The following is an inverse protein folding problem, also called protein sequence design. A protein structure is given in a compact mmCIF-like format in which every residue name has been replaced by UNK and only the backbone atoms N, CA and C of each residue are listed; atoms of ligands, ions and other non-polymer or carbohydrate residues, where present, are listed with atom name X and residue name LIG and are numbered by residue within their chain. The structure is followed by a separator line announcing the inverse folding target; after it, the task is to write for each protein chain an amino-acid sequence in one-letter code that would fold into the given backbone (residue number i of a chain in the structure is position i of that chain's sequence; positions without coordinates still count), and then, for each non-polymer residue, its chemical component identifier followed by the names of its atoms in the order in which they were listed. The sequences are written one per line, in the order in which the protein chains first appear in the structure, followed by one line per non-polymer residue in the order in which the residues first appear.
data_IF_810089897168
#
_entry.id   IF_810089897168
#
_cell.length_a   1.000
_cell.length_b   1.000
_cell.length_c   1.000
_cell.angle_alpha   90.00
_cell.angle_beta   90.00
_cell.angle_gamma   90.00
#
_symmetry.space_group_name_H-M   'P 1'
#
loop_
_entity.id
_entity.type
_entity.pdbx_description
1 polymer ?
#
# COMPACT_ATOMS: atom_id res chain seq x y z
N UNK A 1 4.91 -17.43 -18.53
CA UNK A 1 3.64 -16.29 -18.36
C UNK A 1 2.67 -17.92 -18.23
N UNK A 2 1.91 -18.61 -17.20
CA UNK A 2 1.52 -19.70 -17.30
C UNK A 2 0.29 -18.97 -18.56
N UNK A 3 -0.15 -20.44 -19.57
CA UNK A 3 -1.41 -20.10 -20.58
C UNK A 3 -2.51 -19.89 -20.13
N UNK A 4 -3.06 -18.96 -19.85
CA UNK A 4 -4.71 -18.81 -19.18
C UNK A 4 -5.37 -18.62 -20.38
N UNK A 5 -6.38 -19.56 -20.53
CA UNK A 5 -7.06 -19.68 -21.63
C UNK A 5 -7.72 -18.29 -22.27
N UNK A 6 -7.23 -17.47 -22.12
CA UNK A 6 -7.74 -16.07 -21.98
C UNK A 6 -7.02 -14.92 -21.67
N UNK A 7 -6.56 -13.49 -22.57
CA UNK A 7 -5.83 -12.78 -22.30
C UNK A 7 -6.59 -11.85 -20.97
N UNK A 8 -5.64 -12.23 -19.75
CA UNK A 8 -6.30 -11.47 -18.59
C UNK A 8 -6.11 -9.82 -19.23
N UNK A 9 -5.51 -9.04 -19.20
CA UNK A 9 -5.93 -7.86 -19.41
C UNK A 9 -6.89 -7.04 -20.26
N UNK A 10 -7.30 -8.30 -22.02
CA UNK A 10 -8.80 -8.22 -22.46
C UNK A 10 -9.81 -8.48 -21.32
N UNK A 11 -9.85 -8.98 -20.28
CA UNK A 11 -11.03 -10.14 -19.66
C UNK A 11 -11.34 -8.80 -18.64
N UNK A 12 -9.72 -8.01 -17.72
CA UNK A 12 -9.94 -6.81 -17.17
C UNK A 12 -10.73 -5.85 -18.17
N UNK A 13 -10.70 -5.86 -19.10
CA UNK A 13 -10.98 -4.77 -20.01
C UNK A 13 -13.16 -5.14 -19.96
N UNK A 14 -13.12 -6.17 -20.71
CA UNK A 14 -14.22 -6.25 -21.02
C UNK A 14 -15.44 -6.61 -19.79
N UNK A 15 -14.52 -7.09 -18.42
CA UNK A 15 -15.32 -7.90 -17.77
C UNK A 15 -14.95 -7.10 -16.13
N UNK A 16 -14.62 -6.22 -15.68
CA UNK A 16 -14.24 -5.45 -14.78
C UNK A 16 -14.86 -5.82 -13.54
N UNK A 17 -16.53 -6.22 -13.70
CA UNK A 17 -16.95 -7.31 -12.69
C UNK A 17 -16.01 -7.93 -11.89
N UNK A 18 -15.86 -8.82 -13.06
CA UNK A 18 -15.16 -10.47 -12.62
C UNK A 18 -13.85 -9.91 -11.45
N UNK A 19 -13.38 -8.80 -11.33
CA UNK A 19 -12.40 -8.61 -10.52
C UNK A 19 -13.14 -8.14 -8.99
N UNK A 20 -14.26 -8.39 -8.92
CA UNK A 20 -14.99 -7.89 -7.44
C UNK A 20 -15.15 -8.72 -6.94
N UNK A 21 -15.01 -8.97 -5.22
CA UNK A 21 -15.07 -10.09 -4.29
C UNK A 21 -16.07 -9.63 -3.78
N UNK A 22 -17.53 -10.38 -3.59
CA UNK A 22 -17.93 -10.49 -2.80
C UNK A 22 -18.05 -9.81 -1.14
N UNK A 23 -18.83 -9.08 -0.56
CA UNK A 23 -18.23 -8.84 0.66
C UNK A 23 -18.94 -10.24 1.61
N UNK A 24 -18.23 -10.17 2.67
CA UNK A 24 -17.95 -10.96 3.98
C UNK A 24 -17.51 -12.71 3.38
N UNK A 25 -17.42 -13.03 2.26
CA UNK A 25 -16.76 -14.80 1.54
C UNK A 25 -17.31 -15.60 2.27
N UNK A 26 -15.94 -15.04 3.34
CA UNK A 26 -15.40 -16.19 4.14
C UNK A 26 -15.68 -15.59 5.69
N UNK A 27 -17.24 -14.84 6.00
CA UNK A 27 -17.50 -14.80 7.17
C UNK A 27 -18.55 -15.76 7.66
N UNK A 28 -19.32 -15.90 8.45
CA UNK A 28 -20.49 -17.01 8.96
C UNK A 28 -21.49 -16.70 8.12
N UNK A 29 -21.97 -15.08 8.08
CA UNK A 29 -22.79 -14.51 7.11
C UNK A 29 -23.03 -15.48 5.45
N UNK A 30 -21.52 -15.71 4.96
CA UNK A 30 -21.04 -16.17 3.79
C UNK A 30 -21.11 -14.62 2.81
N UNK A 31 -21.33 -14.91 1.51
CA UNK A 31 -21.55 -13.56 0.84
C UNK A 31 -22.53 -12.92 0.85
N UNK A 32 -22.57 -11.71 0.76
CA UNK A 32 -23.25 -10.61 1.28
C UNK A 32 -23.33 -9.64 -0.35
N UNK A 33 -24.73 -8.82 -0.68
CA UNK A 33 -25.00 -8.07 -1.43
C UNK A 33 -24.00 -6.76 -1.47
N UNK A 34 -22.47 -6.72 -1.75
CA UNK A 34 -21.87 -5.87 -2.04
C UNK A 34 -20.44 -5.85 -2.44
N UNK A 35 -19.73 -5.15 -2.83
CA UNK A 35 -18.28 -5.58 -3.24
C UNK A 35 -17.59 -5.34 -1.96
N UNK A 36 -17.10 -6.32 -1.44
CA UNK A 36 -15.98 -6.70 -0.26
C UNK A 36 -14.40 -6.43 -0.24
N UNK A 37 -14.05 -6.53 -1.92
CA UNK A 37 -12.95 -6.11 -1.90
C UNK A 37 -12.33 -5.85 -3.29
N UNK A 38 -11.55 -5.69 -3.83
CA UNK A 38 -11.06 -5.34 -5.23
C UNK A 38 -9.88 -5.16 -5.35
N UNK A 39 -9.15 -6.36 -6.08
CA UNK A 39 -7.51 -6.78 -6.28
C UNK A 39 -7.66 -4.97 -7.18
N UNK A 40 -5.88 -4.13 -6.73
CA UNK A 40 -5.49 -3.27 -7.01
C UNK A 40 -4.03 -3.08 -6.93
N UNK A 41 -3.35 -2.12 -7.86
CA UNK A 41 -1.77 -1.92 -7.46
C UNK A 41 -1.96 -0.77 -6.25
N UNK A 42 -1.62 -1.17 -4.87
CA UNK A 42 -1.78 -0.11 -3.86
C UNK A 42 -0.45 0.39 -3.60
N UNK A 43 -0.38 1.48 -3.03
CA UNK A 43 0.62 2.23 -1.70
C UNK A 43 0.36 2.61 -0.84
N UNK A 44 0.82 2.56 0.23
CA UNK A 44 0.96 3.13 1.91
C UNK A 44 2.12 3.70 2.45
N UNK A 45 2.01 4.71 2.76
CA UNK A 45 3.27 5.80 2.97
C UNK A 45 3.14 6.27 4.53
N UNK A 46 4.17 5.69 5.40
CA UNK A 46 3.43 6.42 7.12
C UNK A 46 4.30 7.37 7.17
N UNK A 47 3.86 8.64 8.07
CA UNK A 47 4.90 9.95 8.15
C UNK A 47 3.66 10.77 9.83
N UNK A 48 4.73 11.36 9.95
CA UNK A 48 4.42 12.71 11.34
C UNK A 48 3.69 13.36 11.01
N UNK A 49 2.97 14.05 11.81
CA UNK A 49 2.36 15.31 12.05
C UNK A 49 1.61 15.71 11.26
N UNK A 50 0.69 14.58 11.28
CA UNK A 50 -0.49 15.53 9.91
C UNK A 50 -1.71 16.32 10.67
N UNK A 51 -1.84 16.73 11.93
CA UNK A 51 -1.69 17.65 12.67
C UNK A 51 -1.69 19.08 12.44
N UNK A 52 -0.41 19.15 11.70
CA UNK A 52 0.13 20.34 11.35
C UNK A 52 -0.51 21.02 10.48
N UNK A 53 -0.66 22.33 9.97
CA UNK A 53 -0.86 22.91 8.52
C UNK A 53 -0.50 23.03 7.48
N UNK A 54 1.02 22.57 7.51
CA UNK A 54 1.96 22.61 6.03
C UNK A 54 2.09 21.42 5.76
N UNK A 55 2.04 20.03 6.96
CA UNK A 55 1.48 18.43 6.33
C UNK A 55 0.44 18.53 5.99
N UNK A 56 -1.42 18.79 6.27
CA UNK A 56 -2.14 19.39 5.61
C UNK A 56 -2.46 19.17 4.41
N UNK A 57 -1.61 20.67 4.10
CA UNK A 57 -1.57 21.38 2.93
C UNK A 57 -0.28 20.48 1.85
N UNK A 58 0.86 19.26 2.40
CA UNK A 58 1.06 18.30 1.71
C UNK A 58 0.55 17.00 1.57
N UNK A 59 -1.12 16.68 2.22
CA UNK A 59 -1.90 15.66 2.10
C UNK A 59 -2.57 15.87 0.56
N UNK A 60 -3.30 17.57 0.85
CA UNK A 60 -4.27 18.14 -0.33
C UNK A 60 -3.70 17.73 -1.47
N UNK A 61 -2.21 18.14 -1.49
CA UNK A 61 -0.97 18.32 -3.37
C UNK A 61 -0.99 17.02 -3.20
N UNK A 62 -0.99 15.56 -2.63
CA UNK A 62 -1.01 14.29 -2.82
C UNK A 62 -2.33 13.95 -3.28
N UNK A 63 -3.45 14.34 -2.67
CA UNK A 63 -5.27 14.09 -3.39
C UNK A 63 -4.79 14.80 -4.82
N UNK A 64 -4.44 15.94 -4.44
CA UNK A 64 -4.89 16.88 -6.15
C UNK A 64 -3.97 16.00 -6.94
N UNK A 65 -2.78 15.67 -6.76
CA UNK A 65 -1.73 14.69 -7.87
C UNK A 65 -2.50 13.57 -8.57
N UNK A 66 -3.74 13.17 -7.05
CA UNK A 66 -4.41 11.79 -7.74
C UNK A 66 -5.19 11.67 -8.36
N UNK A 67 -6.13 12.75 -7.65
CA UNK A 67 -7.60 13.60 -8.60
C UNK A 67 -7.59 13.47 -9.74
N UNK A 68 -5.86 14.66 -10.30
CA UNK A 68 -6.07 14.25 -12.05
C UNK A 68 -6.17 13.17 -12.88
N UNK A 69 -5.97 11.98 -12.19
CA UNK A 69 -6.03 10.86 -12.78
C UNK A 69 -7.37 10.29 -12.45
N UNK A 70 -8.01 10.30 -11.08
CA UNK A 70 -9.07 9.69 -10.37
C UNK A 70 -10.23 9.99 -10.30
N UNK A 71 -10.56 11.40 -10.42
CA UNK A 71 -11.27 12.00 -10.13
C UNK A 71 -12.97 11.58 -10.72
N UNK A 72 -12.78 11.51 -12.07
CA UNK A 72 -14.34 10.72 -13.07
C UNK A 72 -14.40 9.30 -12.54
N UNK A 73 -13.83 8.64 -11.42
CA UNK A 73 -13.63 7.47 -10.74
C UNK A 73 -14.70 7.48 -9.88
N UNK A 74 -14.50 8.67 -8.75
CA UNK A 74 -14.39 8.97 -7.82
C UNK A 74 -15.92 8.84 -7.62
N UNK A 75 -16.73 8.03 -6.56
CA UNK A 75 -18.21 8.30 -6.41
C UNK A 75 -18.58 8.70 -4.96
N UNK A 76 -17.65 7.97 -3.90
CA UNK A 76 -18.11 8.49 -2.38
C UNK A 76 -16.72 9.29 -1.72
N UNK A 77 -17.31 9.60 -0.91
CA UNK A 77 -16.21 10.40 0.05
C UNK A 77 -16.74 9.89 1.52
N UNK A 78 -15.80 9.70 2.71
CA UNK A 78 -16.11 9.20 3.87
C UNK A 78 -15.41 10.12 4.90
N UNK A 79 -15.65 10.38 5.64
CA UNK A 79 -14.75 11.34 7.20
C UNK A 79 -14.84 10.76 8.40
N UNK A 80 -14.15 10.20 8.85
CA UNK A 80 -14.47 9.83 10.92
C UNK A 80 -14.19 11.42 11.44
N UNK A 81 -15.58 11.59 11.82
CA UNK A 81 -15.41 12.07 13.20
C UNK A 81 -15.11 13.24 12.44
N UNK A 82 -15.62 14.19 11.71
CA UNK A 82 -15.46 15.23 10.55
C UNK A 82 -15.82 16.24 11.87
N UNK A 83 -15.21 17.90 12.22
CA UNK A 83 -15.41 18.64 13.18
C UNK A 83 -16.86 19.04 12.76
N UNK A 84 -17.37 19.12 11.16
CA UNK A 84 -18.10 19.84 10.72
C UNK A 84 -18.82 18.83 9.28
N UNK A 85 -20.32 19.44 9.21
CA UNK A 85 -20.62 18.39 8.31
C UNK A 85 -20.82 16.73 8.61
N UNK A 86 -21.81 15.96 7.19
CA UNK A 86 -21.60 14.40 7.61
C UNK A 86 -20.44 14.03 7.23
N UNK A 87 -20.55 12.81 7.99
CA UNK A 87 -19.56 11.66 7.81
C UNK A 87 -19.20 11.26 6.42
N UNK A 88 -20.19 11.70 5.51
CA UNK A 88 -20.39 10.41 4.22
C UNK A 88 -20.67 11.76 3.00
N UNK A 89 -20.32 11.82 1.70
CA UNK A 89 -20.99 12.76 0.71
C UNK A 89 -20.75 12.08 -0.52
N UNK A 90 -21.70 11.66 -1.20
CA UNK A 90 -21.30 11.87 -2.59
C UNK A 90 -20.39 12.23 -3.27
N UNK A 91 -19.58 11.75 -3.97
CA UNK A 91 -18.05 12.60 -4.48
C UNK A 91 -18.09 14.25 -4.89
N UNK A 92 -19.79 13.96 -6.03
CA UNK A 92 -19.35 15.10 -6.92
C UNK A 92 -20.07 16.27 -6.26
N UNK A 93 -20.84 15.47 -4.62
CA UNK A 93 -21.46 16.77 -3.52
C UNK A 93 -20.54 17.05 -2.64
N UNK A 94 -19.20 16.48 -3.09
CA UNK A 94 -18.54 16.91 -1.50
C UNK A 94 -17.42 18.13 -1.67
N UNK A 95 -17.54 18.60 -0.67
CA UNK A 95 -16.59 20.13 -0.96
C UNK A 95 -15.02 19.59 -1.30
N UNK A 96 -14.55 20.85 -1.40
CA UNK A 96 -13.19 19.96 -1.78
C UNK A 96 -12.20 19.41 -0.32
N UNK A 97 -11.38 18.41 -0.61
CA UNK A 97 -9.97 18.26 0.74
C UNK A 97 -9.52 19.22 1.67
N UNK A 98 -9.00 20.26 0.60
CA UNK A 98 -8.40 21.60 1.06
C UNK A 98 -9.28 22.37 1.96
N UNK A 99 -10.85 22.82 1.14
CA UNK A 99 -12.28 23.32 1.76
C UNK A 99 -12.63 22.69 3.51
N UNK A 100 -12.54 21.78 3.33
CA UNK A 100 -12.60 20.83 4.89
C UNK A 100 -11.16 20.75 5.81
N UNK A 101 -10.41 20.55 5.04
CA UNK A 101 -8.89 20.61 6.14
C UNK A 101 -8.83 22.31 6.60
N UNK A 102 -8.91 22.64 5.52
CA UNK A 102 -8.90 24.90 6.10
C UNK A 102 -9.83 24.92 7.09
N UNK A 103 -10.81 23.99 7.96
CA UNK A 103 -11.64 24.56 8.97
C UNK A 103 -11.54 23.34 10.11
N UNK A 104 -10.53 22.55 9.98
CA UNK A 104 -9.73 21.73 11.22
C UNK A 104 -8.87 22.42 11.98
N UNK A 105 -9.16 22.23 13.49
CA UNK A 105 -8.34 22.59 14.45
C UNK A 105 -7.25 21.84 14.54
N UNK A 106 -5.80 21.90 15.24
CA UNK A 106 -4.93 20.83 15.54
C UNK A 106 -5.66 19.25 16.59
N UNK A 107 -6.45 19.13 16.88
CA UNK A 107 -7.03 18.72 17.12
C UNK A 107 -8.01 17.31 16.81
N UNK A 108 -8.30 18.10 15.69
CA UNK A 108 -9.11 17.06 14.84
C UNK A 108 -8.90 15.86 14.10
N UNK A 109 -9.38 14.91 13.94
CA UNK A 109 -9.11 13.76 13.54
C UNK A 109 -9.13 14.11 12.00
N UNK A 110 -7.90 13.99 11.08
CA UNK A 110 -7.64 13.79 10.07
C UNK A 110 -8.04 12.54 9.60
N UNK A 111 -8.99 12.55 8.98
CA UNK A 111 -9.44 10.76 8.29
C UNK A 111 -10.70 10.66 6.67
N UNK A 112 -9.99 10.90 5.80
CA UNK A 112 -10.69 10.94 4.41
C UNK A 112 -10.88 9.42 3.77
N UNK A 113 -11.67 9.00 2.88
CA UNK A 113 -11.43 7.76 1.99
C UNK A 113 -12.59 8.28 1.16
N UNK A 114 -12.12 8.81 -0.48
CA UNK A 114 -12.70 8.98 -1.37
C UNK A 114 -12.40 7.19 -2.18
N UNK A 115 -13.39 6.96 -2.67
CA UNK A 115 -13.09 5.57 -3.50
C UNK A 115 -14.33 5.54 -4.94
N UNK A 116 -14.30 4.43 -5.45
CA UNK A 116 -14.90 4.45 -6.71
C UNK A 116 -15.78 3.05 -6.15
N UNK A 117 -16.75 3.06 -5.30
CA UNK A 117 -17.37 2.09 -5.00
C UNK A 117 -18.53 2.26 -5.32
N UNK A 118 -19.43 1.47 -6.10
CA UNK A 118 -20.60 1.63 -6.77
C UNK A 118 -21.80 2.44 -5.57
N UNK A 119 -21.99 1.96 -4.71
CA UNK A 119 -22.87 2.09 -3.49
C UNK A 119 -21.53 2.10 -2.53
N UNK A 120 -22.09 3.51 -1.41
CA UNK A 120 -21.24 3.76 -0.14
C UNK A 120 -20.20 2.57 0.39
N UNK A 121 -20.54 1.33 0.62
CA UNK A 121 -20.05 0.74 1.27
C UNK A 121 -19.40 -0.31 0.63
N UNK A 122 -19.60 -0.32 -1.01
CA UNK A 122 -18.97 -1.15 -1.65
C UNK A 122 -17.20 -0.57 -1.89
N UNK A 123 -15.61 -1.74 -2.05
CA UNK A 123 -14.68 -1.62 -2.15
C UNK A 123 -14.54 -1.12 -3.87
N UNK A 124 -13.55 0.10 -3.91
CA UNK A 124 -13.64 0.31 -5.62
C UNK A 124 -11.88 0.31 -5.70
N UNK A 125 -11.38 0.22 -7.14
CA UNK A 125 -10.08 -0.28 -7.53
C UNK A 125 -9.23 1.09 -7.69
N UNK A 126 -10.33 2.57 -7.08
CA UNK A 126 -9.46 3.62 -7.03
C UNK A 126 -10.20 3.94 -5.60
N UNK A 127 -8.86 4.21 -4.56
CA UNK A 127 -8.98 4.28 -3.58
C UNK A 127 -7.89 5.45 -3.15
N UNK A 128 -8.53 7.20 -2.26
CA UNK A 128 -7.51 7.82 -1.51
C UNK A 128 -7.86 7.92 0.28
N UNK A 129 -7.22 7.60 0.87
CA UNK A 129 -7.21 6.95 2.30
C UNK A 129 -6.28 7.83 2.58
N UNK A 130 -6.68 8.68 4.07
CA UNK A 130 -5.99 9.30 4.84
C UNK A 130 -6.17 9.08 5.90
N UNK A 131 -5.40 8.67 6.97
CA UNK A 131 -5.90 8.75 8.32
C UNK A 131 -4.34 9.99 9.11
N UNK A 132 -4.87 10.46 9.34
CA UNK A 132 -3.53 11.57 10.39
C UNK A 132 -4.12 11.67 11.98
N UNK A 133 -3.22 11.26 12.83
CA UNK A 133 -3.03 11.87 14.10
C UNK A 133 -3.53 13.23 14.94
N UNK A 134 -4.13 13.17 15.68
CA UNK A 134 -4.85 14.48 16.55
C UNK A 134 -3.54 15.13 17.29
N UNK A 135 -3.20 16.33 17.65
CA UNK A 135 -2.28 17.32 17.56
C UNK A 135 -1.24 16.15 18.98
N UNK A 136 -2.75 15.97 19.76
CA UNK A 136 -2.42 15.42 21.53
C UNK A 136 -1.75 14.00 21.18
N UNK A 137 -2.17 13.42 20.17
CA UNK A 137 -1.53 11.88 20.21
C UNK A 137 -0.48 12.50 19.75
N UNK A 138 -0.54 13.05 18.84
CA UNK A 138 1.24 13.22 17.84
C UNK A 138 2.10 13.45 18.65
N UNK A 139 1.91 14.22 19.84
CA UNK A 139 2.95 14.35 21.18
C UNK A 139 3.21 13.53 21.81
N UNK A 140 2.11 12.26 21.73
CA UNK A 140 2.53 11.04 22.60
C UNK A 140 3.25 9.94 21.44
N UNK A 141 4.75 10.01 21.26
CA UNK A 141 5.40 9.06 20.42
C UNK A 141 5.04 7.48 20.47
N UNK A 142 4.44 6.95 21.52
CA UNK A 142 4.07 5.73 21.61
C UNK A 142 2.72 5.75 21.16
N UNK A 143 2.29 6.15 20.50
CA UNK A 143 0.48 6.27 19.71
C UNK A 143 1.07 6.02 18.36
N UNK A 144 1.93 5.87 17.66
CA UNK A 144 2.46 5.94 16.21
C UNK A 144 2.79 6.96 15.11
N UNK A 145 1.94 6.65 14.14
CA UNK A 145 2.48 7.72 12.92
C UNK A 145 1.30 7.92 11.96
N UNK A 146 1.20 8.78 11.30
CA UNK A 146 -0.29 8.65 10.20
C UNK A 146 0.10 7.97 9.12
N UNK A 147 -0.85 7.66 8.30
CA UNK A 147 -1.03 6.96 7.16
C UNK A 147 -1.81 7.53 6.07
N UNK A 148 -1.32 7.31 4.69
CA UNK A 148 -1.91 7.87 3.52
C UNK A 148 -1.81 6.37 2.77
N UNK A 149 -2.72 6.07 2.30
CA UNK A 149 -3.13 4.71 1.28
C UNK A 149 -3.52 5.36 -0.28
N UNK A 150 -2.89 5.13 -1.37
CA UNK A 150 -3.42 4.99 -2.37
C UNK A 150 -3.70 3.95 -3.36
N UNK A 151 -4.78 3.29 -4.05
CA UNK A 151 -5.16 2.38 -5.19
C UNK A 151 -5.39 3.02 -6.69
N UNK A 152 -4.73 2.09 -7.39
CA UNK A 152 -5.51 2.19 -8.83
C UNK A 152 -5.34 0.93 -9.26
N UNK A 153 -6.16 0.95 -10.00
CA UNK A 153 -6.84 -0.51 -10.92
C UNK A 153 -5.75 -1.14 -11.74
N UNK A 154 -5.52 -2.58 -11.71
CA UNK A 154 -4.66 -3.37 -12.35
C UNK A 154 -4.23 -3.15 -13.80
N UNK A 155 -5.09 -2.37 -14.21
CA UNK A 155 -5.34 -2.11 -15.90
C UNK A 155 -4.64 -0.95 -15.93
N UNK A 156 -4.59 0.09 -15.02
CA UNK A 156 -4.41 1.04 -15.41
C UNK A 156 -2.77 1.44 -15.34
N UNK A 157 -2.47 0.46 -14.82
CA UNK A 157 -0.71 0.04 -14.27
C UNK A 157 -0.11 -0.41 -15.78
N UNK A 158 -1.02 -1.17 -16.07
CA UNK A 158 -0.43 -1.87 -17.12
C UNK A 158 -0.18 -1.09 -18.73
N UNK A 159 -1.67 0.27 -18.86
CA UNK A 159 -1.47 1.04 -19.72
C UNK A 159 -0.34 1.90 -19.41
N UNK A 160 -0.38 2.39 -18.14
CA UNK A 160 0.70 3.37 -17.95
C UNK A 160 1.77 3.09 -16.77
N UNK A 161 2.47 2.22 -17.25
CA UNK A 161 3.71 1.48 -16.63
C UNK A 161 4.28 2.37 -15.51
N UNK A 162 4.52 3.87 -15.37
CA UNK A 162 5.49 4.68 -14.55
C UNK A 162 4.44 5.55 -13.97
N UNK A 163 3.02 5.19 -14.19
CA UNK A 163 2.37 6.37 -13.84
C UNK A 163 2.06 6.23 -11.84
N UNK A 164 2.30 5.52 -11.44
CA UNK A 164 2.12 4.79 -10.17
C UNK A 164 3.38 4.87 -9.31
N UNK A 165 4.79 4.53 -9.99
CA UNK A 165 6.01 4.82 -9.57
C UNK A 165 6.05 6.45 -8.96
N UNK A 166 5.61 7.23 -10.22
CA UNK A 166 5.14 9.09 -10.04
C UNK A 166 4.99 9.19 -9.51
N UNK A 167 3.27 8.89 -8.84
CA UNK A 167 2.31 9.33 -7.47
C UNK A 167 3.09 8.81 -5.86
N UNK A 168 3.71 7.30 -5.79
CA UNK A 168 4.14 6.92 -4.55
C UNK A 168 5.53 7.60 -4.74
N UNK A 169 6.48 7.97 -5.46
CA UNK A 169 7.84 8.52 -5.16
C UNK A 169 7.60 10.38 -4.97
N UNK A 170 6.19 10.47 -5.52
CA UNK A 170 6.14 12.24 -5.56
C UNK A 170 5.16 12.78 -3.85
N UNK A 171 4.58 11.69 -3.27
CA UNK A 171 4.10 11.36 -2.38
C UNK A 171 4.91 11.15 -1.25
N UNK A 172 5.32 10.55 -0.82
CA UNK A 172 6.93 9.93 -0.42
C UNK A 172 7.44 11.64 -0.21
N UNK A 173 8.40 11.97 -1.22
CA UNK A 173 8.60 13.47 -0.97
C UNK A 173 7.78 14.43 -0.01
N UNK A 174 6.69 14.90 -0.56
CA UNK A 174 5.72 16.15 0.16
C UNK A 174 5.16 15.24 1.23
N UNK A 175 5.08 14.23 2.01
CA UNK A 175 5.28 13.91 3.12
C UNK A 175 5.76 13.86 3.98
N UNK A 176 7.06 13.58 3.44
CA UNK A 176 8.45 13.30 4.12
C UNK A 176 8.25 11.58 4.77
N UNK A 177 8.01 11.28 3.81
CA UNK A 177 7.83 9.55 4.64
C UNK A 177 8.94 9.41 5.20
N UNK A 178 8.51 8.37 6.39
CA UNK A 178 9.52 7.94 7.46
C UNK A 178 9.93 6.43 6.49
N UNK A 179 8.95 5.60 5.99
CA UNK A 179 8.79 4.57 5.02
C UNK A 179 7.60 4.46 4.30
N UNK A 180 7.03 3.46 3.60
CA UNK A 180 6.41 2.79 3.10
C UNK A 180 6.22 1.87 1.75
N UNK A 181 5.50 1.23 1.31
CA UNK A 181 5.11 0.35 0.41
C UNK A 181 4.14 0.39 -0.62
N UNK A 182 4.77 -0.42 -2.06
CA UNK A 182 3.46 -0.41 -2.98
C UNK A 182 3.64 -1.74 -3.90
N UNK A 183 2.91 -2.08 -4.26
CA UNK A 183 2.50 -3.30 -4.90
C UNK A 183 1.00 -4.10 -5.10
N UNK A 184 1.24 -5.20 -5.49
CA UNK A 184 -0.29 -5.71 -5.52
C UNK A 184 -1.02 -5.35 -4.17
N UNK A 185 -2.63 -5.54 -3.78
CA UNK A 185 -2.94 -5.74 -2.66
C UNK A 185 -4.77 -5.77 -2.92
N UNK A 186 -5.51 -6.09 -1.99
CA UNK A 186 -6.97 -5.82 -1.79
C UNK A 186 -7.49 -4.70 -1.48
N UNK A 187 -7.94 -3.52 -2.15
CA UNK A 187 -8.80 -2.76 -1.72
C UNK A 187 -10.27 -3.05 -0.60
N UNK A 188 -10.24 -3.25 0.99
CA UNK A 188 -11.47 -3.48 1.16
C UNK A 188 -12.57 -2.56 1.05
N UNK A 189 -13.66 -2.80 1.25
CA UNK A 189 -14.89 -1.97 1.74
C UNK A 189 -14.14 -0.88 3.03
N UNK A 190 -14.10 0.05 2.80
CA UNK A 190 -13.72 1.15 4.32
C UNK A 190 -14.73 1.03 5.11
N UNK A 191 -15.94 0.88 5.02
CA UNK A 191 -17.26 1.05 6.64
C UNK A 191 -17.32 -0.34 6.80
N UNK A 192 -16.53 -1.75 5.83
CA UNK A 192 -16.82 -3.07 6.01
C UNK A 192 -15.57 -4.09 6.20
N UNK A 193 -14.48 -3.27 6.79
CA UNK A 193 -13.35 -3.77 6.38
C UNK A 193 -13.30 -4.82 7.03
N UNK A 194 -13.19 -5.30 8.26
CA UNK A 194 -13.84 -6.54 9.06
C UNK A 194 -14.45 -7.19 8.35
N UNK A 195 -15.19 -7.16 7.73
CA UNK A 195 -15.81 -8.60 7.30
C UNK A 195 -15.34 -8.84 6.28
N UNK A 196 -14.27 -8.49 5.75
CA UNK A 196 -13.72 -8.37 4.08
C UNK A 196 -12.08 -9.03 4.23
N UNK A 197 -11.42 -8.74 5.56
CA UNK A 197 -10.07 -9.41 5.95
C UNK A 197 -10.29 -10.76 6.35
N UNK A 198 -10.71 -11.86 6.50
CA UNK A 198 -10.94 -12.99 6.42
C UNK A 198 -10.28 -13.75 4.83
N UNK A 199 -11.00 -13.04 3.89
CA UNK A 199 -10.72 -13.37 2.18
C UNK A 199 -9.52 -12.57 2.11
N UNK A 200 -8.88 -11.56 2.45
CA UNK A 200 -7.22 -11.05 2.52
C UNK A 200 -6.90 -11.52 3.10
N UNK A 201 -6.95 -12.44 4.39
CA UNK A 201 -6.03 -13.28 5.20
C UNK A 201 -5.43 -14.81 3.96
N UNK A 202 -6.79 -15.72 3.49
CA UNK A 202 -6.88 -16.68 2.46
C UNK A 202 -5.98 -16.04 1.33
N UNK A 203 -6.38 -15.10 0.62
CA UNK A 203 -5.58 -14.64 -0.59
C UNK A 203 -4.50 -14.44 -0.50
N UNK A 204 -3.75 -13.72 0.46
CA UNK A 204 -2.29 -13.40 0.90
C UNK A 204 -1.16 -15.18 1.70
N UNK A 205 -2.16 -15.69 2.10
CA UNK A 205 -1.69 -17.43 1.70
C UNK A 205 -1.56 -17.97 0.77
N UNK A 206 -2.01 -17.14 -0.73
CA UNK A 206 -1.75 -17.97 -1.75
C UNK A 206 -0.81 -17.28 -2.50
N UNK A 207 -0.56 -16.38 -2.78
CA UNK A 207 -0.52 -14.79 -2.67
C UNK A 207 0.87 -13.85 -2.28
N UNK A 208 2.05 -13.88 -2.27
CA UNK A 208 2.93 -13.82 -1.23
C UNK A 208 3.44 -12.44 -1.39
N UNK A 209 3.04 -12.24 -2.64
CA UNK A 209 3.47 -10.66 -3.05
C UNK A 209 2.24 -9.76 -2.90
N UNK A 210 1.27 -9.79 -2.05
CA UNK A 210 0.44 -9.09 -2.23
C UNK A 210 0.32 -8.69 -0.44
N UNK A 211 -0.13 -7.68 -0.39
CA UNK A 211 0.35 -6.37 0.53
C UNK A 211 -1.59 -6.78 1.38
N UNK A 212 -1.28 -6.93 2.69
CA UNK A 212 -2.67 -6.79 3.58
C UNK A 212 -2.54 -5.65 4.55
N UNK A 213 -3.97 -6.23 5.32
CA UNK A 213 -4.02 -5.46 6.32
C UNK A 213 -4.38 -3.80 6.05
N UNK A 214 -4.72 -2.72 7.19
CA UNK A 214 -5.38 -1.31 6.78
C UNK A 214 -4.43 -0.43 7.57
N UNK A 215 -4.21 0.70 6.46
CA UNK A 215 -3.55 1.80 6.82
C UNK A 215 -3.42 2.09 8.48
N UNK A 216 -4.56 2.03 9.06
CA UNK A 216 -4.32 2.92 11.04
C UNK A 216 -3.89 1.75 11.39
N UNK A 217 -4.35 0.70 11.10
CA UNK A 217 -3.29 -0.49 12.10
C UNK A 217 -2.08 -0.70 11.80
N UNK A 218 -1.61 0.02 10.54
CA UNK A 218 -0.17 -0.30 10.68
C UNK A 218 0.56 0.97 10.75
N UNK A 219 -0.42 2.00 11.36
CA UNK A 219 0.35 3.30 11.52
C UNK A 219 0.54 3.09 12.87
N UNK A 220 0.36 2.27 13.40
CA UNK A 220 0.81 2.02 15.16
C UNK A 220 1.81 1.70 15.52
N UNK A 221 2.58 0.95 14.62
CA UNK A 221 4.05 0.04 14.46
C UNK A 221 4.78 0.85 13.69
N UNK A 222 4.63 1.05 12.83
CA UNK A 222 5.49 2.03 11.65
C UNK A 222 6.92 3.14 12.17
N UNK A 223 6.28 3.47 13.48
CA UNK A 223 7.63 4.41 14.18
C UNK A 223 8.60 3.16 14.58
N UNK A 224 8.15 1.93 14.39
CA UNK A 224 9.49 0.98 14.79
C UNK A 224 10.38 0.32 14.23
N UNK A 225 9.92 0.89 12.50
CA UNK A 225 10.84 0.00 11.36
C UNK A 225 9.60 -0.08 9.86
N UNK A 226 10.10 -1.08 9.31
CA UNK A 226 9.28 -0.85 7.41
C UNK A 226 8.44 -2.45 8.38
N UNK A 227 7.11 -2.28 7.70
CA UNK A 227 6.21 -2.86 7.25
C UNK A 227 7.06 -4.64 6.91
N UNK A 228 7.01 -4.46 5.19
CA UNK A 228 7.12 -5.31 4.56
C UNK A 228 7.86 -4.50 3.33
N UNK A 229 8.72 -5.43 2.43
CA UNK A 229 9.03 -4.82 0.99
C UNK A 229 7.83 -5.38 -0.06
N UNK A 230 7.75 -4.63 -0.91
CA UNK A 230 7.23 -4.91 -2.37
C UNK A 230 7.59 -4.28 -3.17
N UNK A 231 7.01 -4.55 -4.43
CA UNK A 231 7.45 -3.61 -5.63
C UNK A 231 7.98 -2.12 -5.84
N UNK A 232 7.34 -1.52 -5.00
CA UNK A 232 8.23 -0.08 -4.38
C UNK A 232 8.44 -0.20 -3.01
N UNK A 233 9.46 0.29 -2.32
CA UNK A 233 9.55 0.20 -1.10
C UNK A 233 10.59 1.68 -0.64
N UNK A 234 9.56 2.21 -0.06
CA UNK A 234 10.43 3.64 0.43
C UNK A 234 10.79 3.51 1.93
N UNK A 235 12.30 3.55 2.21
CA UNK A 235 13.17 3.82 3.34
C UNK A 235 13.52 5.39 3.90
N UNK A 236 13.31 5.90 5.25
CA UNK A 236 14.36 7.28 5.09
C UNK A 236 16.19 7.01 5.46
N UNK A 237 16.22 8.27 5.21
CA UNK A 237 18.22 8.32 5.38
C UNK A 237 18.66 7.52 7.04
N UNK A 238 17.63 7.67 7.90
CA UNK A 238 18.08 6.62 9.12
C UNK A 238 18.15 5.84 8.93
N UNK A 239 17.23 4.75 8.16
CA UNK A 239 17.11 3.36 8.07
C UNK A 239 17.83 2.73 7.01
N UNK A 240 18.37 3.79 6.16
CA UNK A 240 19.10 3.76 4.84
C UNK A 240 20.73 3.29 6.04
N UNK A 241 20.83 4.31 6.75
CA UNK A 241 21.91 4.39 7.42
C UNK A 241 22.08 3.20 8.12
N UNK A 242 21.38 2.90 8.63
CA UNK A 242 21.42 1.79 9.55
C UNK A 242 21.93 0.03 8.82
N UNK A 243 21.25 0.01 7.74
CA UNK A 243 21.45 -1.05 6.70
C UNK A 243 22.82 -0.76 5.86
N UNK A 244 24.11 0.01 6.67
CA UNK A 244 25.05 0.47 5.63
C UNK A 244 25.46 1.51 4.63
N UNK A 245 24.21 2.15 4.32
CA UNK A 245 23.96 3.44 3.39
C UNK A 245 23.59 2.66 2.05
N UNK A 246 23.60 3.81 0.94
CA UNK A 246 23.24 3.90 -0.27
C UNK A 246 24.11 2.54 -1.06
N UNK A 247 26.02 2.89 -0.92
CA UNK A 247 26.28 1.89 -1.31
C UNK A 247 26.22 0.58 -1.38
N UNK A 248 25.86 -0.19 0.19
CA UNK A 248 25.59 -1.36 0.22
C UNK A 248 24.51 -1.45 -0.40
N UNK A 249 23.21 -0.62 -0.81
CA UNK A 249 22.05 -0.90 -1.25
C UNK A 249 22.41 -1.22 -2.53
N UNK A 250 22.77 -0.17 -3.63
CA UNK A 250 23.62 -0.23 -4.78
C UNK A 250 24.44 -1.93 -5.11
N UNK A 251 25.03 -2.14 -4.28
CA UNK A 251 26.17 -3.73 -4.28
C UNK A 251 25.12 -4.74 -4.50
N UNK A 252 24.01 -4.48 -3.13
CA UNK A 252 23.46 -6.00 -2.44
C UNK A 252 22.34 -6.13 -4.20
N UNK A 253 21.71 -5.09 -4.71
CA UNK A 253 20.36 -4.37 -5.53
C UNK A 253 20.69 -4.13 -6.69
N UNK A 254 21.43 -5.03 -7.49
CA UNK A 254 22.09 -4.31 -9.17
C UNK A 254 21.08 -3.69 -9.54
N UNK A 255 21.47 -2.43 -10.39
CA UNK A 255 20.96 -1.53 -11.00
C UNK A 255 19.61 -1.75 -12.29
N UNK A 256 20.35 -3.23 -13.20
CA UNK A 256 19.74 -3.73 -14.24
C UNK A 256 18.41 -4.45 -13.86
N UNK A 257 18.18 -4.32 -12.17
CA UNK A 257 16.90 -5.02 -11.97
C UNK A 257 15.96 -3.94 -10.70
N UNK A 258 17.07 -3.45 -10.44
CA UNK A 258 16.48 -2.41 -9.25
C UNK A 258 16.64 -0.90 -9.69
N UNK A 259 15.83 -0.41 -9.47
CA UNK A 259 16.19 1.59 -9.57
C UNK A 259 15.91 1.94 -8.02
N UNK A 260 16.37 3.28 -8.00
CA UNK A 260 16.57 3.59 -6.54
C UNK A 260 15.86 5.21 -6.91
N UNK A 261 15.06 5.77 -6.27
CA UNK A 261 14.86 7.09 -6.55
C UNK A 261 14.82 7.65 -5.20
N UNK A 262 15.38 9.08 -5.33
CA UNK A 262 15.29 10.17 -4.04
C UNK A 262 14.45 10.66 -4.19
N UNK A 263 13.98 10.69 -2.72
CA UNK A 263 12.50 11.38 -1.92
C UNK A 263 12.80 12.76 -0.82
N UNK A 264 14.20 13.18 -0.94
CA UNK A 264 14.53 13.96 0.15
C UNK A 264 14.86 13.65 1.37
N UNK A 265 13.91 13.22 2.07
CA UNK A 265 13.87 12.15 3.46
C UNK A 265 15.14 10.83 3.33
N UNK A 266 15.10 10.11 2.26
CA UNK A 266 15.28 8.61 1.48
C UNK A 266 14.96 8.11 0.40
N UNK A 267 15.13 7.19 0.24
CA UNK A 267 15.16 6.57 -1.07
C UNK A 267 14.12 5.61 -1.38
N UNK A 268 13.08 5.36 -2.45
CA UNK A 268 12.21 4.06 -3.27
C UNK A 268 13.49 3.42 -3.55
N UNK A 269 13.18 2.07 -3.26
CA UNK A 269 13.82 1.50 -4.14
C UNK A 269 12.80 0.31 -5.09
N UNK A 270 12.87 0.26 -6.14
CA UNK A 270 11.48 -0.33 -6.98
C UNK A 270 12.61 -1.75 -7.37
N UNK A 271 12.05 -3.12 -7.10
CA UNK A 271 12.34 -4.13 -7.20
C UNK A 271 11.60 -4.96 -8.65
N UNK A 272 12.41 -4.85 -9.42
CA UNK A 272 11.56 -5.11 -11.16
C UNK A 272 10.53 -4.46 -11.91
N UNK A 273 10.63 -4.59 -12.91
CA UNK A 273 9.67 -3.47 -14.09
C UNK A 273 8.13 -3.77 -13.32
N UNK A 274 7.69 -4.68 -12.96
CA UNK A 274 6.72 -4.62 -12.51
C UNK A 274 6.22 -5.07 -11.37
N UNK A 275 5.00 -5.02 -10.56
CA UNK A 275 4.78 -5.92 -9.29
C UNK A 275 4.39 -7.33 -9.34
N UNK A 276 5.20 -8.50 -8.67
CA UNK A 276 5.03 -9.64 -8.64
C UNK A 276 4.13 -9.92 -7.11
N UNK A 277 3.29 -10.82 -7.66
CA UNK A 277 1.72 -11.62 -6.99
C UNK A 277 2.73 -12.69 -6.22
N UNK A 278 4.42 -13.00 -5.81
CA UNK A 278 4.62 -14.17 -6.03
C UNK A 278 3.95 -15.59 -5.12
N UNK A 279 3.06 -16.16 -6.25
CA UNK A 279 2.30 -17.24 -6.23
C UNK A 279 2.62 -18.48 -5.20
N UNK A 280 2.44 -19.32 -4.27
CA UNK A 280 3.18 -20.13 -3.51
C UNK A 280 3.31 -21.40 -4.14
N UNK A 281 2.71 -21.81 -4.84
CA UNK A 281 2.92 -22.58 -5.94
C UNK A 281 4.10 -22.84 -6.71
N UNK A 282 4.91 -21.30 -7.03
CA UNK A 282 5.69 -20.98 -7.35
C UNK A 282 7.29 -20.39 -6.60
N UNK A 283 8.69 -20.47 -6.95
CA UNK A 283 10.21 -20.28 -6.67
C UNK A 283 9.66 -18.30 -6.19
N UNK A 284 10.04 -18.08 -5.01
CA UNK A 284 9.99 -16.54 -4.77
C UNK A 284 10.61 -16.16 -5.32
N UNK A 285 10.24 -14.64 -5.53
CA UNK A 285 11.00 -14.04 -6.75
C UNK A 285 12.62 -13.26 -5.59
N UNK A 286 13.78 -13.26 -6.39
CA UNK A 286 14.64 -13.04 -5.80
C UNK A 286 14.35 -11.12 -5.85
N UNK A 287 13.86 -10.72 -6.58
CA UNK A 287 13.46 -9.26 -6.63
C UNK A 287 12.70 -9.01 -5.29
N UNK A 288 12.07 -9.66 -4.60
CA UNK A 288 12.00 -9.51 -3.23
C UNK A 288 12.27 -10.36 -2.17
N UNK A 289 12.57 -11.32 -2.18
CA UNK A 289 13.94 -11.75 -1.44
C UNK A 289 15.11 -11.11 -1.35
N UNK A 290 15.86 -10.77 -2.10
CA UNK A 290 17.05 -9.85 -1.77
C UNK A 290 16.64 -8.60 -0.85
N UNK A 291 15.83 -7.53 -1.59
CA UNK A 291 15.46 -6.44 -0.81
C UNK A 291 15.35 -7.16 1.27
N UNK A 292 14.08 -8.05 1.07
CA UNK A 292 13.18 -8.31 2.50
C UNK A 292 14.63 -9.12 3.39
N UNK A 293 15.95 -9.09 2.69
CA UNK A 293 17.10 -9.84 3.15
C UNK A 293 17.61 -8.46 3.41
N UNK A 294 17.88 -7.80 2.77
CA UNK A 294 18.82 -6.71 3.05
C UNK A 294 18.21 -5.57 3.63
N UNK A 295 16.74 -5.18 4.24
CA UNK A 295 15.87 -4.35 4.83
C UNK A 295 15.74 -5.00 6.31
N UNK A 296 16.17 -6.24 6.18
CA UNK A 296 15.84 -7.20 7.50
C UNK A 296 15.91 -6.43 8.95
N UNK A 297 17.10 -6.18 8.70
CA UNK A 297 17.56 -5.38 10.35
C UNK A 297 16.62 -3.99 10.68
N UNK A 298 15.52 -3.26 9.56
CA UNK A 298 15.26 -2.33 10.14
C UNK A 298 13.52 -2.41 9.49
N UNK A 299 13.46 -3.67 10.11
CA UNK A 299 11.58 -4.41 9.71
C UNK A 299 11.16 -3.84 10.96
N UNK A 300 10.37 -3.42 11.64
CA UNK A 300 9.59 -3.39 12.81
C UNK A 300 9.17 -5.14 13.34
N UNK A 301 9.51 -5.10 14.60
CA UNK A 301 9.80 -5.97 15.52
C UNK A 301 7.88 -6.53 15.27
N UNK A 302 7.03 -5.71 15.24
CA UNK A 302 5.73 -5.55 15.84
C UNK A 302 4.36 -5.30 14.52
N UNK A 303 3.46 -5.55 14.47
CA UNK A 303 2.65 -5.43 13.19
C UNK A 303 1.19 -5.64 13.32
N UNK A 304 0.32 -4.42 12.94
CA UNK A 304 -1.08 -4.65 13.50
C UNK A 304 -1.72 -5.06 12.04
N UNK A 305 -2.41 -6.01 11.40
CA UNK A 305 -2.83 -6.56 9.74
C UNK A 305 -3.93 -6.23 10.14
N UNK A 306 -4.34 -7.58 10.60
CA UNK A 306 -6.04 -7.79 10.77
C UNK A 306 -6.43 -7.47 12.37
N UNK A 307 -8.11 -7.26 12.61
CA UNK A 307 -9.00 -6.98 13.53
C UNK A 307 -9.17 -8.46 14.29
N UNK A 308 -9.14 -8.86 15.79
CA UNK A 308 -9.25 -10.30 17.04
C UNK A 308 -10.35 -10.65 15.57
N UNK A 309 -10.20 -12.20 15.77
CA UNK A 309 -11.53 -12.89 14.90
C UNK A 309 -12.54 -12.90 15.87
N UNK A 310 -13.51 -13.21 15.66
CA UNK A 310 -14.73 -13.22 16.18
C UNK A 310 -15.69 -14.39 16.10
N UNK A 311 -15.45 -15.13 15.35
CA UNK A 311 -16.72 -16.50 14.69
C UNK A 311 -15.07 -17.25 14.40
N UNK A 312 -14.34 -17.22 14.69
CA UNK A 312 -13.16 -18.41 14.10
C UNK A 312 -12.73 -18.10 12.32
N UNK A 313 -13.16 -17.13 11.52
CA UNK A 313 -12.65 -16.43 10.42
C UNK A 313 -11.42 -16.55 10.34
N UNK A 314 -10.80 -16.62 8.95
CA UNK A 314 -9.30 -16.62 8.94
C UNK A 314 -8.98 -15.11 9.64
N UNK A 315 -7.74 -15.06 10.04
CA UNK A 315 -7.23 -13.57 10.04
C UNK A 315 -5.37 -13.60 10.16
N UNK A 316 -5.61 -12.36 9.66
CA UNK A 316 -3.68 -12.34 9.87
C UNK A 316 -3.28 -11.73 11.56
N UNK A 317 -3.25 -12.31 12.25
CA UNK A 317 -3.37 -12.06 14.20
C UNK A 317 -2.28 -13.00 14.55
N UNK A 318 -1.42 -12.63 15.66
CA UNK A 318 -0.11 -13.36 16.12
C UNK A 318 0.69 -14.21 15.57
N UNK A 319 0.65 -15.53 15.22
CA UNK A 319 1.47 -16.36 14.41
C UNK A 319 1.04 -16.09 12.71
N UNK A 320 -0.19 -15.79 12.34
CA UNK A 320 -0.50 -15.99 11.12
C UNK A 320 0.31 -14.67 10.48
N UNK A 321 0.43 -13.45 11.34
CA UNK A 321 0.88 -12.11 11.45
C UNK A 321 2.83 -12.02 10.90
N UNK A 322 3.00 -13.07 12.14
CA UNK A 322 4.37 -13.12 12.08
C UNK A 322 4.62 -13.76 10.88
N UNK A 323 4.33 -15.27 10.12
CA UNK A 323 4.58 -16.02 9.38
C UNK A 323 4.68 -14.77 7.79
N UNK A 324 3.37 -13.76 7.97
CA UNK A 324 3.10 -12.65 6.51
C UNK A 324 4.47 -11.97 6.24
N UNK A 325 4.79 -11.48 7.88
CA UNK A 325 6.12 -10.90 7.89
C UNK A 325 7.29 -10.99 7.61
N UNK A 326 7.73 -12.20 7.97
CA UNK A 326 8.35 -13.37 7.68
C UNK A 326 8.81 -14.04 6.38
N UNK A 327 7.73 -13.94 5.12
CA UNK A 327 7.47 -14.88 4.01
C UNK A 327 8.67 -14.87 3.02
N UNK A 328 9.18 -13.57 3.02
CA UNK A 328 9.98 -13.86 2.38
C UNK A 328 12.11 -14.28 3.11
N UNK A 329 11.68 -14.35 3.95
CA UNK A 329 12.80 -14.91 5.15
C UNK A 329 13.22 -16.03 4.45
N UNK A 330 14.58 -15.95 4.20
CA UNK A 330 15.81 -17.02 3.63
C UNK A 330 17.00 -17.49 4.71
N UNK A 331 17.59 -18.50 4.74
CA UNK A 331 18.79 -18.37 5.38
C UNK A 331 19.90 -17.95 4.48
N UNK A 332 20.50 -17.47 5.03
CA UNK A 332 22.25 -16.33 4.68
C UNK A 332 22.60 -16.92 3.56
N UNK A 333 22.79 -18.62 3.92
CA UNK A 333 23.22 -19.36 2.89
C UNK A 333 23.02 -19.69 1.70
N UNK A 334 21.25 -19.17 1.59
CA UNK A 334 21.14 -19.35 -0.08
C UNK A 334 21.11 -17.80 -0.19
N UNK A 335 21.96 -16.72 -0.14
CA UNK A 335 21.58 -15.54 -0.67
C UNK A 335 22.09 -15.38 -1.84
N UNK A 336 23.62 -16.52 -2.27
CA UNK A 336 23.69 -16.49 -3.07
C UNK A 336 23.15 -17.28 -4.18
N UNK A 337 22.27 -18.09 -3.96
CA UNK A 337 21.19 -18.68 -4.91
C UNK A 337 20.22 -17.87 -5.28
N UNK A 338 19.69 -16.77 -4.76
CA UNK A 338 18.91 -16.29 -5.05
C UNK A 338 19.41 -14.90 -6.03
N UNK A 339 20.96 -14.46 -5.59
CA UNK A 339 21.44 -13.34 -6.39
C UNK A 339 21.75 -14.18 -8.03
N UNK A 340 22.08 -15.19 -7.72
CA UNK A 340 22.32 -16.39 -9.61
C UNK A 340 20.81 -16.39 -9.78
N UNK A 341 19.44 -16.51 -9.18
CA UNK A 341 18.34 -16.63 -9.71
C UNK A 341 17.75 -14.87 -10.45
N UNK A 342 18.22 -14.11 -9.67
CA UNK A 342 18.00 -12.70 -10.21
C UNK A 342 18.23 -12.63 -11.44
N UNK A 343 19.50 -13.22 -12.17
CA UNK A 343 19.90 -12.88 -13.80
C UNK A 343 18.84 -13.42 -14.46
N UNK A 344 18.09 -14.27 -14.26
CA UNK A 344 17.14 -14.70 -15.11
C UNK A 344 15.54 -13.63 -15.45
N UNK A 345 15.33 -13.17 -13.59
CA UNK A 345 14.87 -12.21 -13.83
C UNK A 345 14.38 -11.03 -15.23
N UNK A 346 13.09 -10.60 -15.24
CA UNK A 346 12.96 -9.33 -15.87
C UNK A 346 13.45 -8.22 -15.42
N UNK A 347 14.37 -7.52 -16.19
CA UNK A 347 15.55 -6.60 -16.49
C UNK A 347 14.40 -5.30 -16.17
N UNK A 348 14.90 -3.98 -15.44
CA UNK A 348 14.11 -2.58 -15.77
C UNK A 348 14.28 -1.91 -17.03
N UNK A 349 13.15 -1.26 -17.85
CA UNK A 349 13.42 -0.72 -19.22
C UNK A 349 13.56 0.27 -18.63
N UNK A 350 13.20 1.56 -19.74
CA UNK A 350 12.87 2.99 -19.71
C UNK A 350 11.47 3.17 -19.75
N UNK A 351 10.56 1.79 -20.36
CA UNK A 351 9.16 2.39 -19.81
C UNK A 351 9.12 1.81 -18.78
N UNK A 352 9.54 1.15 -17.83
CA UNK A 352 9.23 0.56 -16.42
C UNK A 352 10.34 1.29 -15.65
N UNK A 353 10.56 2.60 -15.88
CA UNK A 353 11.60 3.34 -14.61
C UNK A 353 10.99 4.76 -15.02
N UNK A 354 11.19 5.44 -13.57
CA UNK A 354 11.36 6.78 -13.90
C UNK A 354 12.39 7.70 -14.18
N UNK A 355 12.44 8.72 -14.88
CA UNK A 355 13.50 9.26 -15.80
C UNK A 355 14.60 9.84 -14.35
N UNK A 356 14.36 9.99 -13.15
CA UNK A 356 15.09 10.54 -12.46
C UNK A 356 15.56 9.44 -11.32
N UNK A 357 16.28 8.56 -11.65
CA UNK A 357 16.94 7.42 -11.00
C UNK A 357 18.63 7.70 -10.59
N UNK A 358 18.77 7.39 -9.61
CA UNK A 358 19.83 7.37 -9.08
C UNK A 358 21.09 6.46 -9.77
#
# INVERSE_FOLDING_TARGET
MSDLPFDPIQLMRDHPEKMRIPGGLLTKQGAQDYVGSVPAITGTLFFYDAHLPNVREAICLCFDEYAAIAKEHLTWLWRAEPPEGPDKFPYRDAPSMRGMMGRMGENDLVSFVYTSGKQSFDAGDWEFQVFGRRGWEAKMKARGTSALRLSVPLLYVEENPSAFQKLFVNFARRLNAIHGYAGYGLVLSAPREQDNQPFEAYLSEKLKGFDAGEPVGGSRHARNGIKTVSWLTAVNHEMVKQIGGITTIRSELPMNWFALYDYGNGLVVQAGPKPDAAPTDQPMPASLVLPNMLFKEVRSPQISLHSTSVHGEPRLIGWAAEQWLNRFDIDEAQLMQYKAKLLDEPKLTKSTTLPDRL
#
